data_IF_571292696061
#
_entry.id   IF_571292696061
#
_cell.length_a   1.000
_cell.length_b   1.000
_cell.length_c   1.000
_cell.angle_alpha   90.00
_cell.angle_beta   90.00
_cell.angle_gamma   90.00
#
_symmetry.space_group_name_H-M   'P 1'
#
loop_
_entity.id
_entity.type
_entity.pdbx_description
1 polymer ?
#
# COMPACT_ATOMS: atom_id res chain seq x y z
N UNK A 1 -15.60 -3.84 2.08
CA UNK A 1 -14.72 -3.61 3.66
C UNK A 1 -13.50 -4.54 3.22
N UNK A 2 -12.59 -4.13 2.54
CA UNK A 2 -10.95 -5.06 2.47
C UNK A 2 -9.69 -4.20 3.17
N UNK A 3 -9.55 -5.62 3.94
CA UNK A 3 -8.43 -5.13 4.96
C UNK A 3 -6.90 -6.13 4.67
N UNK A 4 -5.94 -5.17 4.43
CA UNK A 4 -4.72 -6.01 4.09
C UNK A 4 -3.88 -5.96 5.71
N UNK A 5 -2.98 -6.57 5.66
CA UNK A 5 -2.05 -6.26 7.20
C UNK A 5 -0.65 -6.09 6.48
N UNK A 6 -0.22 -5.22 6.98
CA UNK A 6 0.97 -4.03 6.17
C UNK A 6 1.93 -4.08 7.39
N UNK A 7 3.28 -4.30 7.06
CA UNK A 7 4.40 -3.76 7.80
C UNK A 7 4.72 -2.02 7.88
N UNK A 8 4.41 -1.57 9.28
CA UNK A 8 4.38 0.11 9.02
C UNK A 8 6.63 0.39 10.06
N UNK A 9 6.74 2.11 9.49
CA UNK A 9 7.66 1.95 10.12
C UNK A 9 7.43 2.79 11.49
N UNK A 10 8.61 2.88 12.63
CA UNK A 10 9.85 2.97 12.58
C UNK A 10 9.74 1.03 12.64
N UNK A 11 8.73 -0.24 13.06
CA UNK A 11 8.55 -1.26 13.04
C UNK A 11 7.37 -1.50 13.85
N UNK A 12 6.30 -2.86 13.47
CA UNK A 12 5.17 -3.28 13.58
C UNK A 12 4.54 -3.38 12.29
N UNK A 13 3.09 -3.98 12.47
CA UNK A 13 2.02 -3.99 11.38
C UNK A 13 0.85 -3.57 11.85
N UNK A 14 0.24 -2.54 10.78
CA UNK A 14 -0.91 -2.38 10.84
C UNK A 14 -2.32 -2.90 10.25
N UNK A 15 -3.40 -3.35 10.80
CA UNK A 15 -4.17 -3.66 9.57
C UNK A 15 -5.17 -2.22 8.84
N UNK A 16 -4.71 -2.19 7.63
CA UNK A 16 -5.25 -1.37 6.79
C UNK A 16 -6.96 -1.18 6.19
N UNK A 17 -7.49 -0.50 6.77
CA UNK A 17 -8.82 -0.78 5.49
C UNK A 17 -8.72 0.03 4.21
N UNK A 18 -8.55 -0.91 3.30
CA UNK A 18 -8.42 -0.38 1.79
C UNK A 18 -9.38 0.72 1.21
N UNK A 19 -10.45 0.17 1.86
CA UNK A 19 -11.80 0.99 1.17
C UNK A 19 -11.24 2.61 1.86
N UNK A 20 -10.70 3.14 3.01
CA UNK A 20 -10.71 4.19 3.22
C UNK A 20 -9.79 4.54 2.72
N UNK A 21 -8.42 3.88 2.26
CA UNK A 21 -7.20 4.61 1.48
C UNK A 21 -7.82 5.46 0.24
N UNK A 22 -7.19 6.80 0.74
CA UNK A 22 -7.59 8.02 -0.09
C UNK A 22 -6.03 7.91 -1.24
N UNK A 23 -5.33 7.93 -1.09
CA UNK A 23 -3.54 8.16 -1.93
C UNK A 23 -2.67 7.59 -1.14
N UNK A 24 -1.75 7.66 -1.86
CA UNK A 24 -0.08 7.17 -1.32
C UNK A 24 0.52 7.86 -1.55
N UNK A 25 2.12 8.48 -1.21
CA UNK A 25 3.28 9.30 -1.31
C UNK A 25 4.57 8.81 -1.07
N UNK A 26 5.20 8.77 -2.43
CA UNK A 26 6.89 8.12 -1.86
C UNK A 26 7.36 9.07 -0.44
N UNK A 27 8.17 8.59 0.46
CA UNK A 27 8.49 9.56 1.71
C UNK A 27 10.03 8.62 1.98
N UNK A 28 10.75 9.14 1.75
CA UNK A 28 11.81 8.67 2.36
C UNK A 28 12.28 7.28 1.36
N UNK A 29 13.14 6.39 1.84
CA UNK A 29 13.26 4.76 1.73
C UNK A 29 11.67 4.21 1.61
N UNK A 30 10.28 4.65 1.88
CA UNK A 30 9.17 4.13 1.75
C UNK A 30 8.21 4.93 1.29
N UNK A 31 6.77 4.98 2.10
CA UNK A 31 5.51 5.31 1.60
C UNK A 31 4.78 5.60 2.69
N UNK A 32 4.40 7.04 2.23
CA UNK A 32 3.58 7.64 3.37
C UNK A 32 1.78 7.23 2.71
N UNK A 33 1.28 6.54 3.31
CA UNK A 33 -0.63 5.71 3.29
C UNK A 33 -1.53 6.76 3.76
N UNK A 34 -1.90 7.71 3.33
CA UNK A 34 -3.18 8.55 3.80
C UNK A 34 -4.55 8.19 4.00
N UNK A 35 -4.89 8.19 5.00
CA UNK A 35 -6.41 7.27 5.33
C UNK A 35 -7.66 8.65 6.04
N UNK A 36 -8.10 9.21 5.14
CA UNK A 36 -8.86 10.58 5.35
C UNK A 36 -7.82 11.60 5.84
N UNK A 37 -8.09 11.59 7.30
CA UNK A 37 -7.17 12.69 7.82
C UNK A 37 -5.74 12.01 8.75
N UNK A 38 -5.73 10.45 8.64
CA UNK A 38 -4.83 9.90 9.24
C UNK A 38 -3.82 9.80 8.29
N UNK A 39 -2.35 9.47 8.45
CA UNK A 39 -1.07 8.53 7.48
C UNK A 39 -0.62 7.82 8.51
N UNK A 40 -0.18 6.94 7.63
CA UNK A 40 0.87 5.74 7.99
C UNK A 40 2.11 5.47 7.41
N UNK A 41 3.17 5.78 7.97
CA UNK A 41 4.29 5.63 7.25
C UNK A 41 4.97 3.88 7.31
N UNK A 42 5.11 3.29 5.81
CA UNK A 42 5.33 1.72 5.21
C UNK A 42 6.66 2.19 4.73
N UNK A 43 7.23 0.93 4.94
CA UNK A 43 8.94 0.58 4.62
C UNK A 43 8.68 -0.28 2.84
N UNK A 44 7.56 0.24 1.91
CA UNK A 44 7.32 -0.40 0.74
C UNK A 44 7.16 1.11 -0.31
N UNK A 45 7.62 0.44 -1.97
CA UNK A 45 7.60 1.78 -2.37
C UNK A 45 6.46 1.16 -2.85
N UNK A 46 6.44 2.37 -3.63
CA UNK A 46 4.32 2.62 -4.47
C UNK A 46 4.16 1.33 -5.09
N UNK A 47 5.06 0.77 -5.73
CA UNK A 47 5.25 -0.62 -6.73
C UNK A 47 5.05 -1.74 -6.26
N UNK A 48 5.85 -1.96 -4.79
CA UNK A 48 5.19 -3.23 -3.68
C UNK A 48 3.81 -2.78 -3.09
N UNK A 49 3.12 -1.54 -2.95
CA UNK A 49 2.38 -1.25 -1.95
C UNK A 49 0.95 -1.80 -3.34
N UNK A 50 1.19 -1.55 -4.67
CA UNK A 50 0.29 -1.85 -5.41
C UNK A 50 -0.08 -3.36 -5.63
N UNK A 51 0.92 -4.09 -5.15
CA UNK A 51 0.92 -5.49 -4.94
C UNK A 51 -0.05 -6.13 -3.76
N UNK A 52 0.19 -5.85 -2.93
CA UNK A 52 -0.01 -5.81 -0.96
C UNK A 52 -1.68 -5.46 -1.17
N UNK A 53 -1.72 -4.11 -1.69
CA UNK A 53 -2.99 -4.09 -1.68
C UNK A 53 -4.04 -4.20 -2.88
N UNK A 54 -3.26 -5.26 -3.66
CA UNK A 54 -4.36 -6.06 -4.68
C UNK A 54 -4.53 -7.07 -4.12
N UNK A 55 -3.95 -7.46 -2.87
CA UNK A 55 -3.90 -8.97 -2.27
C UNK A 55 -2.58 -9.65 -2.56
N UNK A 56 -1.72 -9.76 -3.31
CA UNK A 56 -0.84 -10.04 -4.36
C UNK A 56 0.21 -10.02 -3.55
N UNK A 57 1.17 -11.15 -4.25
CA UNK A 57 2.55 -11.40 -3.06
C UNK A 57 3.55 -9.68 -3.70
N UNK A 58 4.27 -9.20 -2.80
CA UNK A 58 4.89 -8.37 -2.44
C UNK A 58 5.79 -7.73 -3.88
N UNK A 59 6.45 -9.32 -4.11
CA UNK A 59 7.35 -9.29 -5.29
C UNK A 59 6.86 -9.65 -6.34
N UNK A 60 5.36 -10.07 -6.79
CA UNK A 60 4.60 -10.09 -7.60
C UNK A 60 4.48 -8.86 -8.90
N UNK A 61 5.59 -9.85 -10.32
CA UNK A 61 5.57 -8.16 -11.80
C UNK A 61 3.99 -7.93 -12.25
N UNK A 62 3.11 -8.22 -11.20
CA UNK A 62 1.27 -7.65 -11.53
C UNK A 62 1.37 -8.20 -13.18
N UNK A 63 1.55 -9.83 -13.36
CA UNK A 63 0.60 -10.65 -14.64
C UNK A 63 -0.49 -10.29 -14.63
N UNK A 64 -0.92 -10.12 -13.61
CA UNK A 64 -2.54 -9.85 -13.39
C UNK A 64 -3.17 -8.78 -12.62
N UNK A 65 -2.84 -7.49 -13.10
CA UNK A 65 -3.02 -6.30 -12.43
C UNK A 65 -4.42 -5.51 -12.77
N UNK A 66 -5.24 -5.86 -11.64
CA UNK A 66 -6.76 -5.36 -11.33
C UNK A 66 -6.94 -4.46 -10.53
N UNK A 67 -5.65 -4.01 -9.94
CA UNK A 67 -6.03 -2.82 -8.83
C UNK A 67 -5.73 -0.99 -9.60
N UNK A 68 -5.26 -1.02 -10.82
CA UNK A 68 -6.04 0.40 -11.44
C UNK A 68 -5.31 1.34 -11.96
N UNK A 69 -3.57 0.87 -11.48
CA UNK A 69 -2.55 2.21 -11.09
C UNK A 69 -1.85 1.98 -12.34
N UNK A 70 -2.05 1.10 -13.23
CA UNK A 70 -1.21 0.83 -14.69
C UNK A 70 -1.61 2.03 -15.55
N UNK A 71 -1.03 3.06 -15.20
CA UNK A 71 -0.31 4.19 -16.52
C UNK A 71 -1.10 3.68 -17.98
N UNK A 72 -1.80 3.82 -18.69
CA UNK A 72 -1.51 3.92 -20.16
C UNK A 72 -0.61 4.85 -20.63
#
# INVERSE_FOLDING_TARGET
MRFVQIDILPSGKALVDIDKLTHAVPEGEGTRLFLGAQHLDVPHTLSELENVLAGRDRTDNGEHSRAGFGTR
#
